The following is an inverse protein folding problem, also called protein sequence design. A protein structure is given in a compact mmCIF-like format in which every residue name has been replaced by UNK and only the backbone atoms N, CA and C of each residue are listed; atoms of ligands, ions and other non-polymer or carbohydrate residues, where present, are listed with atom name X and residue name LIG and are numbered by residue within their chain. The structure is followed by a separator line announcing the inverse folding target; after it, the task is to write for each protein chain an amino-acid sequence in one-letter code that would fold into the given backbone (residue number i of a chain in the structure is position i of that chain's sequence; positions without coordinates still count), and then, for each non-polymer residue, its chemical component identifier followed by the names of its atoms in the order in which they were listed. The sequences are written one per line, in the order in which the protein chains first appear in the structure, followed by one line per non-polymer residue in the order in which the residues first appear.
data_IF_790678555011
#
_entry.id   IF_790678555011
#
_cell.length_a   1.000
_cell.length_b   1.000
_cell.length_c   1.000
_cell.angle_alpha   90.00
_cell.angle_beta   90.00
_cell.angle_gamma   90.00
#
_symmetry.space_group_name_H-M   'P 1'
#
loop_
_entity.id
_entity.type
_entity.pdbx_description
1 polymer ?
#
# COMPACT_ATOMS: atom_id res chain seq x y z
N UNK A 1 -25.26 5.82 15.85
CA UNK A 1 -23.93 6.21 16.85
C UNK A 1 -22.93 5.15 16.81
N UNK A 2 -22.76 3.87 17.01
CA UNK A 2 -22.09 3.53 16.93
C UNK A 2 -20.99 3.18 15.36
N UNK A 3 -21.22 4.01 14.20
CA UNK A 3 -21.21 4.06 12.98
C UNK A 3 -19.68 5.42 13.23
N UNK A 4 -19.72 5.92 13.89
CA UNK A 4 -18.94 6.92 14.35
C UNK A 4 -17.93 6.67 14.90
N UNK A 5 -18.06 5.53 15.41
CA UNK A 5 -16.56 5.01 15.93
C UNK A 5 -16.27 4.11 14.87
N UNK A 6 -16.44 3.10 13.53
CA UNK A 6 -16.20 2.91 12.74
C UNK A 6 -15.37 3.94 11.45
N UNK A 7 -15.84 5.24 11.95
CA UNK A 7 -15.58 5.97 10.97
C UNK A 7 -14.37 6.57 11.61
N UNK A 8 -13.49 6.97 12.68
CA UNK A 8 -12.62 7.06 13.49
C UNK A 8 -11.17 5.96 13.16
N UNK A 9 -11.80 4.73 12.82
CA UNK A 9 -10.97 3.73 13.07
C UNK A 9 -10.24 4.04 11.41
N UNK A 10 -11.13 3.88 10.56
CA UNK A 10 -11.29 4.25 8.99
C UNK A 10 -10.42 5.62 8.71
N UNK A 11 -9.88 6.23 9.74
CA UNK A 11 -9.40 7.86 9.53
C UNK A 11 -7.57 7.65 9.01
N UNK A 12 -6.62 6.07 9.37
CA UNK A 12 -5.48 6.44 8.62
C UNK A 12 -5.31 5.91 7.54
N UNK A 13 -4.85 6.30 6.57
CA UNK A 13 -4.65 6.02 5.32
C UNK A 13 -2.99 6.71 4.77
N UNK A 14 -2.80 6.13 3.76
CA UNK A 14 -1.32 6.42 3.40
C UNK A 14 -1.12 6.68 1.73
N UNK A 15 -0.64 7.32 1.23
CA UNK A 15 -0.37 7.32 -0.13
C UNK A 15 0.47 6.09 -0.80
N UNK A 16 -0.30 5.67 -1.46
CA UNK A 16 0.33 4.44 -1.81
C UNK A 16 1.74 4.30 -2.45
N UNK A 17 2.27 5.85 -2.91
CA UNK A 17 3.60 5.61 -3.36
C UNK A 17 4.62 5.57 -1.74
N UNK A 18 4.01 6.42 -0.92
CA UNK A 18 4.54 5.88 0.05
C UNK A 18 4.49 5.23 1.07
N UNK A 19 3.32 4.26 1.28
CA UNK A 19 3.37 2.97 1.29
C UNK A 19 4.21 1.82 0.74
N UNK A 20 4.45 1.93 -0.59
CA UNK A 20 4.79 0.80 -0.99
C UNK A 20 6.58 1.07 -0.15
N UNK A 21 6.73 2.37 -0.16
CA UNK A 21 8.69 2.77 0.43
C UNK A 21 8.05 2.07 1.63
N UNK A 22 7.59 2.66 2.58
CA UNK A 22 7.40 2.65 4.17
C UNK A 22 7.92 1.24 4.50
N UNK A 23 6.85 0.03 3.08
CA UNK A 23 6.62 -1.61 3.32
C UNK A 23 8.39 -1.96 2.89
N UNK A 24 8.78 -1.43 1.88
CA UNK A 24 9.77 -1.82 1.60
C UNK A 24 9.80 -3.03 0.20
N UNK A 25 8.46 -2.93 0.39
CA UNK A 25 8.12 -3.64 -1.25
C UNK A 25 8.84 -2.76 -2.43
N UNK A 26 8.35 -1.82 -2.85
CA UNK A 26 9.59 -1.07 -3.50
C UNK A 26 10.57 0.11 -2.81
N UNK A 27 12.17 0.13 -3.01
CA UNK A 27 12.69 0.34 -1.72
C UNK A 27 13.20 2.35 -2.27
N UNK A 28 12.81 2.22 -3.55
CA UNK A 28 12.55 3.66 -3.99
C UNK A 28 11.57 4.34 -3.95
N UNK A 29 10.64 5.73 -4.08
CA UNK A 29 9.68 6.34 -3.40
C UNK A 29 9.56 6.76 -5.23
N UNK A 30 10.30 7.25 -5.53
CA UNK A 30 10.53 7.47 -7.25
C UNK A 30 10.39 6.68 -8.19
N UNK A 31 10.59 5.67 -7.88
CA UNK A 31 10.23 4.14 -8.39
C UNK A 31 9.17 3.76 -8.23
N UNK A 32 8.31 3.68 -6.99
CA UNK A 32 7.07 3.55 -6.79
C UNK A 32 6.00 4.01 -7.77
N UNK A 33 6.34 5.96 -7.51
CA UNK A 33 5.77 6.47 -8.55
C UNK A 33 5.50 6.32 -9.89
N UNK A 34 6.60 5.73 -10.20
CA UNK A 34 6.51 5.47 -11.83
C UNK A 34 5.59 4.29 -11.70
N UNK A 35 6.17 3.11 -11.03
CA UNK A 35 5.46 1.97 -11.39
C UNK A 35 3.72 2.36 -11.13
N UNK A 36 3.32 3.24 -10.67
CA UNK A 36 1.97 3.57 -10.53
C UNK A 36 1.69 4.33 -11.90
N UNK A 37 2.22 5.13 -11.77
CA UNK A 37 2.05 6.29 -12.97
C UNK A 37 1.60 4.89 -14.42
N UNK A 38 2.61 4.00 -14.74
CA UNK A 38 2.89 2.96 -15.32
C UNK A 38 1.73 2.27 -15.70
N UNK A 39 0.79 2.15 -14.39
CA UNK A 39 -0.35 1.05 -14.56
C UNK A 39 0.27 -0.13 -13.79
N UNK A 40 1.24 -0.36 -13.49
CA UNK A 40 1.43 -1.74 -12.84
C UNK A 40 1.31 -1.90 -11.50
N UNK A 41 0.79 -0.84 -10.67
CA UNK A 41 0.17 -1.13 -9.28
C UNK A 41 -1.47 -0.82 -9.82
N UNK A 42 -2.08 -1.89 -8.81
CA UNK A 42 -3.47 -2.21 -8.56
C UNK A 42 -4.16 -2.17 -7.20
N UNK A 43 -4.47 -1.53 -6.82
CA UNK A 43 -5.54 -1.67 -5.64
C UNK A 43 -6.60 -2.07 -5.67
N UNK A 44 -7.33 -3.11 -5.04
CA UNK A 44 -8.40 -3.57 -4.85
C UNK A 44 -8.69 -4.01 -6.70
N UNK A 45 -7.94 -4.45 -7.36
CA UNK A 45 -8.25 -4.61 -8.46
C UNK A 45 -8.13 -3.61 -9.28
N UNK A 46 -7.98 -2.47 -9.30
CA UNK A 46 -8.36 -1.24 -10.02
C UNK A 46 -7.05 -0.46 -10.22
N UNK A 47 -6.09 0.06 -11.47
CA UNK A 47 -4.95 0.45 -11.74
C UNK A 47 -5.09 1.74 -10.77
N UNK A 48 -4.34 2.02 -10.23
CA UNK A 48 -4.13 3.18 -8.95
C UNK A 48 -2.68 3.83 -8.87
N UNK A 49 -3.21 5.18 -9.00
CA UNK A 49 -1.67 6.35 -9.22
C UNK A 49 -1.09 6.25 -7.61
N UNK A 50 -0.31 6.92 -7.93
CA UNK A 50 0.96 7.31 -6.71
C UNK A 50 -0.10 7.58 -5.46
N UNK A 51 -0.48 8.56 -5.80
CA UNK A 51 -1.07 9.55 -4.97
C UNK A 51 -2.60 9.06 -4.29
N UNK A 52 -3.23 7.76 -4.86
CA UNK A 52 -4.26 6.95 -4.11
C UNK A 52 -4.24 6.65 -2.64
N UNK A 53 -5.18 6.99 -1.39
CA UNK A 53 -4.66 6.63 -0.22
C UNK A 53 -5.04 5.12 -0.09
N UNK A 54 -3.95 4.61 0.43
CA UNK A 54 -4.76 3.00 0.79
C UNK A 54 -5.12 3.27 2.57
N UNK A 55 -5.37 1.82 2.69
CA UNK A 55 -5.77 1.37 4.24
C UNK A 55 -6.05 0.58 4.80
N UNK A 56 -6.03 -0.16 6.06
CA UNK A 56 -6.27 -1.65 6.03
C UNK A 56 -7.20 -1.91 5.68
N UNK A 57 -6.86 -3.63 4.56
CA UNK A 57 -7.79 -4.49 4.41
C UNK A 57 -7.62 -3.78 2.61
N UNK A 58 -6.73 -3.50 2.12
CA UNK A 58 -6.70 -2.90 0.75
C UNK A 58 -6.13 -3.88 0.11
N UNK A 59 -6.02 -4.88 -1.22
CA UNK A 59 -5.03 -5.53 -2.02
C UNK A 59 -4.55 -4.66 -2.90
N UNK A 60 -3.36 -5.05 -2.84
CA UNK A 60 -2.25 -4.42 -3.82
C UNK A 60 -1.49 -5.42 -4.41
N UNK A 61 -1.78 -5.12 -6.22
CA UNK A 61 -0.66 -6.01 -6.73
C UNK A 61 0.36 -5.10 -7.33
N UNK A 62 1.22 -5.65 -7.16
CA UNK A 62 2.52 -4.73 -8.04
C UNK A 62 2.93 -5.84 -9.24
N UNK A 63 3.08 -5.20 -10.58
CA UNK A 63 3.85 -6.04 -11.21
C UNK A 63 5.45 -5.57 -12.18
N UNK A 64 6.38 -6.68 -11.40
CA UNK A 64 7.57 -6.64 -11.57
C UNK A 64 8.00 -7.10 -12.98
N UNK A 65 7.80 -6.90 -13.86
CA UNK A 65 8.05 -7.45 -15.21
C UNK A 65 7.11 -8.77 -15.57
N UNK A 66 7.55 -10.19 -15.42
CA UNK A 66 6.86 -11.33 -15.84
C UNK A 66 6.30 -11.39 -14.47
N UNK A 67 6.54 -11.03 -13.35
CA UNK A 67 5.88 -11.18 -11.74
C UNK A 67 4.87 -10.25 -11.41
N UNK A 68 3.86 -10.81 -10.72
CA UNK A 68 3.51 -10.55 -9.55
C UNK A 68 2.85 -10.31 -8.20
N UNK A 69 2.99 -9.80 -7.92
CA UNK A 69 3.14 -9.70 -6.04
C UNK A 69 1.82 -8.96 -6.03
N UNK A 70 0.84 -9.90 -4.64
CA UNK A 70 0.21 -9.57 -4.10
C UNK A 70 0.03 -9.65 -2.53
N UNK A 71 -0.20 -8.62 -2.26
CA UNK A 71 -0.30 -8.15 -0.79
C UNK A 71 -1.24 -7.32 -0.11
N UNK A 72 -1.48 -7.77 1.18
CA UNK A 72 -2.93 -7.35 1.74
C UNK A 72 -2.70 -6.02 2.94
N UNK A 73 -2.76 -4.99 2.66
CA UNK A 73 -2.66 -4.00 3.93
C UNK A 73 -3.25 -4.52 4.85
N UNK A 74 -2.11 -4.73 5.83
CA UNK A 74 -2.65 -4.73 7.19
C UNK A 74 -2.52 -3.72 7.97
N UNK A 75 -1.80 -3.05 7.82
CA UNK A 75 -1.59 -1.46 8.96
C UNK A 75 -1.21 -0.29 8.29
N UNK A 76 -1.52 0.88 8.62
CA UNK A 76 -0.67 1.56 7.97
C UNK A 76 -0.17 2.33 9.17
N UNK A 77 1.51 2.47 8.92
CA UNK A 77 2.47 3.46 9.65
C UNK A 77 3.17 3.99 9.32
N UNK A 78 3.82 5.01 9.65
CA UNK A 78 4.89 5.40 9.03
C UNK A 78 6.14 5.58 9.83
N UNK A 79 6.56 3.93 9.55
CA UNK A 79 7.71 3.92 10.33
C UNK A 79 9.29 3.49 9.46
N UNK A 80 10.24 3.56 9.32
CA UNK A 80 11.56 3.52 8.79
C UNK A 80 11.95 2.20 10.09
N UNK A 81 11.72 1.63 10.58
CA UNK A 81 12.18 0.13 10.96
C UNK A 81 11.85 -0.97 10.04
N UNK A 82 12.80 -1.62 9.66
CA UNK A 82 13.31 -2.94 8.90
C UNK A 82 12.19 -3.80 9.67
N UNK A 83 12.03 -4.22 10.72
CA UNK A 83 11.22 -5.16 11.28
C UNK A 83 9.93 -5.25 11.28
N UNK A 84 9.54 -3.34 11.36
CA UNK A 84 8.01 -3.19 11.50
C UNK A 84 7.45 -3.35 9.98
N UNK A 85 8.31 -3.15 8.98
CA UNK A 85 7.83 -2.77 7.73
C UNK A 85 7.08 -3.79 7.38
N UNK A 86 7.90 -5.03 7.70
CA UNK A 86 6.89 -6.60 7.46
C UNK A 86 5.27 -6.63 7.73
N UNK A 87 5.61 -6.00 9.13
CA UNK A 87 4.30 -6.39 9.66
C UNK A 87 3.03 -5.29 9.26
N UNK A 88 3.54 -4.79 8.23
CA UNK A 88 2.37 -3.76 7.60
C UNK A 88 1.54 -4.61 6.68
N UNK A 89 1.91 -5.75 6.24
CA UNK A 89 1.59 -6.04 5.18
C UNK A 89 1.47 -7.75 5.29
N UNK A 90 0.91 -8.30 4.28
CA UNK A 90 1.31 -9.79 3.96
C UNK A 90 1.16 -10.09 2.80
N UNK A 91 1.64 -11.02 2.27
CA UNK A 91 1.58 -12.23 1.10
C UNK A 91 0.42 -12.56 0.97
N UNK A 92 -0.06 -12.21 -0.28
CA UNK A 92 -1.41 -13.27 -0.49
C UNK A 92 -1.03 -14.36 -1.23
#
# INVERSE_FOLDING_TARGET
MLLRISKKKEGKQMRLDKYLKVTRLIKRRPVANEACDAGRVTVNGKPAKASVNVKAGDIIEIMFGQKTVKVEVVAIADTTKKEEAGELFRYL
#
